data_IF_542602390162
#
_entry.id   IF_542602390162
#
_cell.length_a   1.000
_cell.length_b   1.000
_cell.length_c   1.000
_cell.angle_alpha   90.00
_cell.angle_beta   90.00
_cell.angle_gamma   90.00
#
_symmetry.space_group_name_H-M   'P 1'
#
loop_
_entity.id
_entity.type
_entity.pdbx_description
1 polymer ?
#
# COMPACT_ATOMS: atom_id res chain seq x y z
N UNK A 1 -29.84 21.96 -15.04
CA UNK A 1 -28.32 21.22 -14.76
C UNK A 1 -28.75 19.91 -14.03
N UNK A 2 -28.01 19.07 -14.58
CA UNK A 2 -28.21 17.47 -14.56
C UNK A 2 -26.83 16.95 -13.58
N UNK A 3 -26.04 17.50 -13.27
CA UNK A 3 -25.29 17.02 -12.40
C UNK A 3 -25.81 16.37 -11.00
N UNK A 4 -25.59 14.59 -11.00
CA UNK A 4 -26.13 13.93 -9.86
C UNK A 4 -25.70 14.62 -8.34
N UNK A 5 -26.18 14.57 -7.75
CA UNK A 5 -25.31 14.81 -6.20
C UNK A 5 -24.22 13.69 -5.89
N UNK A 6 -23.09 14.77 -4.91
CA UNK A 6 -22.38 13.76 -4.68
C UNK A 6 -22.73 12.34 -3.88
N UNK A 7 -23.64 12.99 -3.01
CA UNK A 7 -23.64 11.33 -2.07
C UNK A 7 -24.35 10.60 -2.65
N UNK A 8 -24.76 10.10 -3.47
CA UNK A 8 -25.38 9.24 -4.12
C UNK A 8 -24.45 8.38 -4.84
N UNK A 9 -23.58 8.90 -4.63
CA UNK A 9 -22.04 7.67 -5.04
C UNK A 9 -21.58 6.59 -3.95
N UNK A 10 -21.88 6.89 -2.98
CA UNK A 10 -21.82 6.13 -1.75
C UNK A 10 -23.02 6.05 -0.66
N UNK A 11 -24.19 7.00 -0.59
CA UNK A 11 -25.33 6.65 0.31
C UNK A 11 -26.42 5.73 -1.01
N UNK A 12 -26.63 4.35 -0.15
CA UNK A 12 -27.75 4.11 -0.51
C UNK A 12 -29.45 4.22 -0.37
N UNK A 13 -30.20 4.41 -1.40
CA UNK A 13 -31.64 4.80 -1.39
C UNK A 13 -32.66 3.97 -0.84
N UNK A 14 -33.58 4.39 -0.20
CA UNK A 14 -34.38 3.76 0.50
C UNK A 14 -35.06 2.26 -0.85
N UNK A 15 -35.03 1.18 -0.21
CA UNK A 15 -35.11 -0.01 -0.80
C UNK A 15 -33.97 -0.34 -2.16
N UNK A 16 -32.98 0.30 -2.09
CA UNK A 16 -31.71 -0.83 -2.12
C UNK A 16 -30.91 -1.62 -2.26
N UNK A 17 -30.71 -2.58 -2.46
CA UNK A 17 -30.15 -3.25 -2.27
C UNK A 17 -28.53 -3.58 -2.25
N UNK A 18 -27.99 -3.72 -1.12
CA UNK A 18 -26.43 -3.05 -1.40
C UNK A 18 -25.41 -4.19 -2.19
N UNK A 19 -26.13 -5.91 -1.83
CA UNK A 19 -25.29 -6.84 -2.68
C UNK A 19 -26.63 -7.44 -3.18
N UNK A 20 -26.65 -7.45 -4.77
CA UNK A 20 -27.50 -8.57 -5.94
C UNK A 20 -26.81 -9.90 -6.44
N UNK A 21 -27.31 -10.62 -5.67
CA UNK A 21 -26.36 -12.16 -6.52
C UNK A 21 -27.10 -12.54 -7.40
N UNK A 22 -26.61 -12.81 -8.72
CA UNK A 22 -26.99 -13.04 -9.50
C UNK A 22 -26.30 -14.71 -10.17
N UNK A 23 -26.66 -15.59 -9.76
CA UNK A 23 -26.26 -17.10 -10.47
C UNK A 23 -26.61 -17.31 -11.90
N UNK A 24 -25.31 -17.34 -12.73
CA UNK A 24 -25.06 -17.90 -13.94
C UNK A 24 -25.69 -19.16 -14.49
N UNK A 25 -26.45 -19.35 -15.44
CA UNK A 25 -27.29 -20.66 -15.39
C UNK A 25 -26.29 -21.00 -17.12
N UNK A 26 -25.38 -19.83 -17.36
CA UNK A 26 -24.23 -20.84 -18.27
C UNK A 26 -23.53 -21.26 -18.57
N UNK A 27 -22.98 -21.05 -17.28
CA UNK A 27 -21.38 -21.61 -16.59
C UNK A 27 -22.27 -22.43 -15.34
N UNK A 28 -21.68 -23.79 -14.91
CA UNK A 28 -21.63 -24.55 -13.56
C UNK A 28 -20.53 -23.66 -12.20
N UNK A 29 -21.31 -23.46 -11.03
CA UNK A 29 -20.63 -23.35 -10.27
C UNK A 29 -20.09 -21.49 -10.45
N UNK A 30 -20.97 -20.74 -10.93
CA UNK A 30 -20.51 -19.28 -11.60
C UNK A 30 -21.95 -18.32 -10.94
N UNK A 31 -21.03 -17.26 -10.26
CA UNK A 31 -22.36 -16.29 -9.41
C UNK A 31 -21.40 -14.86 -10.85
N UNK A 32 -22.68 -14.06 -10.72
CA UNK A 32 -22.13 -12.62 -10.68
C UNK A 32 -23.26 -12.17 -9.99
N UNK A 33 -21.87 -11.21 -9.25
CA UNK A 33 -22.74 -10.19 -7.45
C UNK A 33 -21.95 -8.37 -7.81
N UNK A 34 -23.51 -8.12 -7.92
CA UNK A 34 -23.49 -7.14 -8.07
C UNK A 34 -23.63 -6.03 -6.81
N UNK A 35 -23.03 -4.94 -6.65
CA UNK A 35 -22.68 -4.26 -5.35
C UNK A 35 -22.59 -2.61 -5.78
N UNK A 36 -23.31 -2.38 -5.60
CA UNK A 36 -23.82 -0.79 -4.86
C UNK A 36 -23.60 0.12 -4.70
N UNK A 37 -23.32 1.15 -4.63
CA UNK A 37 -22.58 2.40 -4.57
C UNK A 37 -21.28 2.24 -3.77
N UNK A 38 -20.22 1.28 -4.79
CA UNK A 38 -18.73 1.14 -4.37
C UNK A 38 -18.39 1.02 -5.88
N UNK A 39 -16.46 1.07 -5.72
CA UNK A 39 -15.70 1.70 -6.96
C UNK A 39 -14.57 0.46 -7.07
N UNK A 40 -13.69 1.08 -7.62
CA UNK A 40 -12.35 0.21 -8.17
C UNK A 40 -11.74 -0.31 -6.76
N UNK A 41 -11.79 0.71 -5.39
CA UNK A 41 -11.54 0.39 -4.43
C UNK A 41 -11.58 -1.31 -3.52
N UNK A 42 -12.68 -1.51 -3.62
CA UNK A 42 -13.55 -2.26 -3.11
C UNK A 42 -13.23 -3.69 -3.96
N UNK A 43 -13.20 -3.05 -5.56
CA UNK A 43 -13.59 -4.38 -6.43
C UNK A 43 -12.17 -4.71 -6.65
N UNK A 44 -11.45 -4.13 -6.93
CA UNK A 44 -9.90 -4.68 -7.14
C UNK A 44 -9.41 -5.34 -6.27
N UNK A 45 -9.48 -4.99 -4.86
CA UNK A 45 -9.25 -5.78 -3.55
C UNK A 45 -9.59 -6.70 -3.37
N UNK A 46 -11.11 -7.24 -3.78
CA UNK A 46 -11.92 -8.27 -3.47
C UNK A 46 -11.16 -9.43 -5.20
N UNK A 47 -10.79 -8.79 -5.91
CA UNK A 47 -10.51 -9.61 -6.98
C UNK A 47 -9.28 -10.50 -7.21
N UNK A 48 -8.38 -9.18 -6.10
CA UNK A 48 -7.14 -9.92 -6.25
C UNK A 48 -7.01 -11.22 -5.08
N UNK A 49 -7.71 -10.74 -3.62
CA UNK A 49 -8.25 -11.98 -2.73
C UNK A 49 -8.72 -13.13 -3.75
N UNK A 50 -9.83 -12.94 -4.28
CA UNK A 50 -10.38 -14.05 -4.92
C UNK A 50 -9.63 -14.75 -5.29
N UNK A 51 -8.21 -14.43 -6.40
CA UNK A 51 -7.42 -14.70 -7.00
C UNK A 51 -6.62 -15.86 -6.48
N UNK A 52 -6.12 -15.37 -5.36
CA UNK A 52 -5.44 -15.69 -4.84
C UNK A 52 -5.53 -17.43 -3.44
N UNK A 53 -6.84 -17.31 -4.05
CA UNK A 53 -7.71 -19.01 -3.21
C UNK A 53 -7.35 -19.52 -4.36
N UNK A 54 -6.88 -20.85 -3.98
CA UNK A 54 -6.87 -22.41 -5.19
C UNK A 54 -8.24 -23.06 -5.52
N UNK A 55 -9.73 -22.48 -4.42
CA UNK A 55 -10.82 -23.27 -5.08
C UNK A 55 -11.29 -21.93 -6.10
N UNK A 56 -10.63 -20.90 -6.53
CA UNK A 56 -11.06 -20.56 -7.78
C UNK A 56 -10.39 -20.76 -8.69
N UNK A 57 -11.58 -20.79 -10.16
CA UNK A 57 -11.57 -20.62 -10.90
C UNK A 57 -11.23 -19.93 -12.50
N UNK A 58 -12.08 -18.75 -12.39
CA UNK A 58 -12.25 -17.28 -12.50
C UNK A 58 -12.57 -16.12 -11.78
N UNK A 59 -12.10 -14.94 -11.43
CA UNK A 59 -12.75 -13.83 -11.01
C UNK A 59 -11.99 -13.16 -11.41
N UNK A 60 -12.93 -12.11 -12.12
CA UNK A 60 -12.89 -11.01 -12.90
C UNK A 60 -14.06 -9.50 -12.59
N UNK A 61 -14.06 -8.51 -11.95
CA UNK A 61 -14.89 -7.29 -11.91
C UNK A 61 -14.83 -6.45 -13.23
N UNK A 62 -15.71 -5.52 -13.29
CA UNK A 62 -16.15 -4.69 -14.20
C UNK A 62 -17.12 -4.13 -14.09
N UNK A 63 -16.70 -2.49 -14.14
CA UNK A 63 -17.76 -1.30 -13.92
C UNK A 63 -18.44 -1.15 -15.37
N UNK A 64 -19.49 -1.08 -15.39
CA UNK A 64 -20.30 -0.80 -16.89
C UNK A 64 -20.12 -0.01 -17.38
N UNK A 65 -20.19 1.12 -16.76
CA UNK A 65 -20.46 2.80 -16.72
C UNK A 65 -19.39 3.31 -15.63
N UNK A 66 -19.09 4.47 -16.00
CA UNK A 66 -18.30 5.18 -14.61
C UNK A 66 -19.09 6.45 -14.36
N UNK A 67 -20.10 6.75 -14.67
CA UNK A 67 -21.02 7.11 -14.04
C UNK A 67 -21.87 6.69 -13.10
N UNK A 68 -21.88 5.33 -13.45
CA UNK A 68 -22.82 4.82 -12.22
C UNK A 68 -22.13 3.82 -10.94
N UNK A 69 -22.25 4.03 -9.57
CA UNK A 69 -21.04 3.58 -8.77
C UNK A 69 -21.40 2.29 -8.62
N UNK A 70 -21.49 1.59 -9.06
CA UNK A 70 -21.60 0.02 -8.83
C UNK A 70 -20.72 -0.77 -9.71
N UNK A 71 -20.22 -1.92 -9.33
CA UNK A 71 -19.39 -2.91 -10.17
C UNK A 71 -20.16 -4.38 -10.07
N UNK A 72 -19.93 -4.96 -11.18
CA UNK A 72 -20.06 -6.38 -11.51
C UNK A 72 -18.86 -7.36 -11.07
N UNK A 73 -19.31 -8.42 -10.31
CA UNK A 73 -17.99 -9.20 -10.05
C UNK A 73 -18.57 -10.71 -10.33
N UNK A 74 -17.75 -11.31 -11.05
CA UNK A 74 -18.31 -12.81 -11.94
C UNK A 74 -17.04 -13.33 -11.25
N UNK A 75 -17.67 -14.75 -10.68
CA UNK A 75 -17.08 -15.71 -9.33
C UNK A 75 -17.11 -17.06 -10.26
N UNK A 76 -16.54 -17.47 -10.18
CA UNK A 76 -16.22 -19.19 -10.73
C UNK A 76 -15.73 -20.42 -10.28
N UNK A 77 -16.38 -20.87 -9.35
CA UNK A 77 -15.50 -21.79 -8.64
C UNK A 77 -15.72 -23.31 -9.09
N UNK A 78 -14.66 -24.45 -8.73
CA UNK A 78 -14.55 -25.97 -8.68
C UNK A 78 -15.91 -26.49 -8.83
N UNK A 79 -17.00 -26.18 -7.59
CA UNK A 79 -17.72 -26.64 -7.05
C UNK A 79 -17.43 -27.20 -5.63
N UNK A 80 -16.61 -26.93 -5.00
CA UNK A 80 -15.79 -27.61 -3.56
C UNK A 80 -17.15 -26.78 -2.61
N UNK A 81 -17.05 -25.44 -3.21
CA UNK A 81 -17.52 -24.26 -2.04
C UNK A 81 -18.50 -23.31 -2.99
N UNK A 82 -19.74 -22.86 -2.58
CA UNK A 82 -20.52 -22.03 -3.38
C UNK A 82 -19.69 -20.64 -3.49
N UNK A 83 -19.75 -19.44 -4.61
CA UNK A 83 -19.52 -18.96 -4.87
C UNK A 83 -19.90 -17.34 -3.62
N UNK A 84 -20.62 -17.66 -3.23
CA UNK A 84 -21.30 -16.64 -2.27
C UNK A 84 -20.15 -17.19 -0.85
N UNK A 85 -20.10 -18.04 -0.60
CA UNK A 85 -19.41 -18.78 0.62
C UNK A 85 -17.95 -18.36 0.28
N UNK A 86 -17.32 -18.31 -0.78
CA UNK A 86 -16.22 -18.25 -1.20
C UNK A 86 -16.02 -16.41 -0.92
N UNK A 87 -16.82 -15.78 -1.37
CA UNK A 87 -16.97 -14.44 -0.97
C UNK A 87 -16.65 -14.12 -0.24
N UNK A 88 -17.57 -14.40 1.39
CA UNK A 88 -17.86 -14.18 2.44
C UNK A 88 -16.37 -14.47 3.14
N UNK A 89 -15.23 -15.52 2.87
CA UNK A 89 -14.06 -16.27 3.29
C UNK A 89 -13.33 -15.32 3.18
N UNK A 90 -13.00 -14.97 1.60
CA UNK A 90 -12.32 -13.82 0.96
C UNK A 90 -12.42 -12.48 1.44
N UNK A 91 -13.67 -12.23 1.94
CA UNK A 91 -14.20 -10.53 3.09
C UNK A 91 -13.39 -10.76 4.29
N UNK A 92 -13.83 -12.12 5.26
CA UNK A 92 -13.24 -12.41 6.26
C UNK A 92 -11.46 -12.22 6.47
N UNK A 93 -11.27 -12.57 5.34
CA UNK A 93 -9.28 -12.72 5.26
C UNK A 93 -8.78 -11.59 4.59
N UNK A 94 -9.58 -10.60 3.79
CA UNK A 94 -9.44 -9.07 3.93
C UNK A 94 -9.41 -8.57 4.76
N UNK A 95 -10.38 -8.59 6.10
CA UNK A 95 -10.62 -8.28 7.20
C UNK A 95 -9.60 -8.18 8.12
N UNK A 96 -8.68 -9.72 8.25
CA UNK A 96 -7.56 -10.29 9.07
C UNK A 96 -6.19 -9.73 8.46
N UNK A 97 -6.44 -9.45 7.67
CA UNK A 97 -4.85 -9.08 6.58
C UNK A 97 -5.16 -7.43 7.30
N UNK A 98 -5.83 -6.61 6.87
CA UNK A 98 -5.72 -5.49 7.33
C UNK A 98 -6.01 -5.57 8.45
N UNK A 99 -6.21 -6.11 9.61
CA UNK A 99 -6.40 -5.70 11.25
C UNK A 99 -4.31 -5.82 11.40
N UNK A 100 -4.06 -7.04 10.70
CA UNK A 100 -2.39 -7.29 11.11
C UNK A 100 -1.86 -6.66 10.44
N UNK A 101 -2.00 -5.35 9.38
CA UNK A 101 -1.05 -4.48 9.32
C UNK A 101 -0.99 -3.09 9.67
N UNK A 102 -2.51 -2.87 10.11
CA UNK A 102 -2.76 -1.76 11.58
C UNK A 102 -2.19 -2.00 12.79
N UNK A 103 -1.98 -3.47 13.08
CA UNK A 103 -1.71 -3.74 14.22
C UNK A 103 0.10 -3.52 14.42
N UNK A 104 0.84 -4.03 12.86
CA UNK A 104 2.16 -4.02 12.58
C UNK A 104 2.39 -2.41 12.66
N UNK A 105 1.84 -1.67 11.92
CA UNK A 105 2.08 -0.43 11.55
C UNK A 105 1.99 0.52 12.51
N UNK A 106 1.24 0.38 13.38
CA UNK A 106 1.00 0.97 15.17
C UNK A 106 2.09 0.79 16.13
N UNK A 107 2.22 -0.40 15.71
CA UNK A 107 3.87 -1.08 16.81
C UNK A 107 5.06 -0.46 16.02
N UNK A 108 5.17 -0.21 15.01
CA UNK A 108 6.24 0.27 14.19
C UNK A 108 6.37 2.16 14.17
N UNK A 109 5.49 2.71 13.97
CA UNK A 109 5.37 4.10 14.45
C UNK A 109 5.43 4.34 16.27
N UNK A 110 4.85 3.59 17.10
CA UNK A 110 5.23 3.86 18.55
C UNK A 110 6.78 3.68 19.02
N UNK A 111 7.42 3.31 18.18
CA UNK A 111 9.26 3.44 18.30
C UNK A 111 9.71 4.32 17.69
N UNK A 112 9.08 5.03 16.80
CA UNK A 112 9.47 6.32 15.96
C UNK A 112 9.49 7.71 16.62
N UNK A 113 8.33 7.66 17.31
CA UNK A 113 8.10 8.48 18.56
C UNK A 113 9.38 8.59 19.99
N UNK A 114 10.15 8.05 20.01
CA UNK A 114 11.32 7.85 20.76
C UNK A 114 12.32 8.56 20.42
N UNK A 115 12.92 7.82 19.00
CA UNK A 115 14.11 8.24 18.34
C UNK A 115 14.21 9.67 18.35
N UNK A 116 12.76 10.07 17.79
CA UNK A 116 12.60 11.53 17.64
C UNK A 116 13.26 12.91 19.20
N UNK A 117 12.68 11.90 20.21
CA UNK A 117 13.05 12.97 21.33
C UNK A 117 14.16 13.02 21.71
N UNK A 118 15.15 12.23 21.53
CA UNK A 118 16.52 12.22 21.94
C UNK A 118 17.60 13.15 21.20
N UNK A 119 16.84 14.55 21.06
CA UNK A 119 17.89 15.59 20.50
C UNK A 119 17.55 16.76 21.34
N UNK A 120 17.07 17.26 22.50
CA UNK A 120 16.46 18.34 23.03
C UNK A 120 15.93 18.30 24.40
N UNK A 121 17.35 17.59 25.52
CA UNK A 121 17.32 17.43 26.34
C UNK A 121 19.23 17.59 27.07
N UNK A 122 19.50 18.55 26.85
CA UNK A 122 20.43 19.43 28.08
C UNK A 122 21.29 20.73 27.77
N UNK A 123 21.04 21.52 28.17
CA UNK A 123 21.48 22.67 28.19
C UNK A 123 20.58 23.52 30.09
N UNK A 124 21.25 23.83 30.76
CA UNK A 124 22.06 24.71 31.06
C UNK A 124 22.59 24.72 32.53
N UNK A 125 23.80 25.16 32.86
CA UNK A 125 24.80 26.52 32.77
C UNK A 125 26.02 26.16 33.07
N UNK A 126 26.74 27.23 32.43
CA UNK A 126 27.77 27.94 32.90
C UNK A 126 29.52 27.46 32.55
N UNK A 127 30.10 27.68 32.03
CA UNK A 127 31.35 27.76 32.33
C UNK A 127 32.79 27.69 31.73
N UNK A 128 32.90 28.65 30.58
CA UNK A 128 34.74 28.92 30.51
C UNK A 128 35.29 27.95 29.04
N UNK A 129 35.08 29.33 28.16
CA UNK A 129 36.11 29.45 26.94
C UNK A 129 35.81 28.45 25.28
N UNK A 130 36.78 29.37 24.35
CA UNK A 130 35.73 29.32 22.95
C UNK A 130 36.41 28.79 22.01
N UNK A 131 35.68 28.73 20.52
CA UNK A 131 35.89 28.59 19.68
C UNK A 131 35.70 27.68 18.64
N UNK A 132 35.25 27.79 17.95
CA UNK A 132 35.05 26.30 16.75
C UNK A 132 33.11 26.39 15.90
N UNK A 133 32.15 27.48 15.95
CA UNK A 133 31.26 26.92 15.38
C UNK A 133 31.20 28.47 13.58
N UNK A 134 31.67 27.08 12.45
CA UNK A 134 30.79 27.97 11.41
C UNK A 134 30.48 26.79 10.51
N UNK A 135 29.42 26.43 10.73
CA UNK A 135 28.32 26.27 9.46
C UNK A 135 28.72 25.05 8.12
N UNK A 136 27.97 23.56 8.66
CA UNK A 136 27.42 23.25 6.87
C UNK A 136 26.24 23.08 7.66
N UNK A 137 25.63 23.52 6.33
CA UNK A 137 24.02 23.56 5.76
C UNK A 137 24.02 22.23 5.28
N UNK A 138 22.99 21.39 5.71
CA UNK A 138 22.34 20.42 5.54
C UNK A 138 21.83 20.74 3.94
N UNK A 139 21.35 21.36 3.39
CA UNK A 139 20.61 21.55 1.68
C UNK A 139 20.60 22.91 1.07
N UNK A 140 22.09 23.15 0.68
CA UNK A 140 22.54 24.53 0.24
C UNK A 140 22.94 23.86 -1.07
N UNK A 141 22.28 24.59 -2.36
CA UNK A 141 22.44 24.18 -3.84
C UNK A 141 24.10 25.09 -4.10
N UNK A 142 24.56 24.73 -5.19
CA UNK A 142 25.96 24.69 -5.01
C UNK A 142 26.18 26.18 -5.91
N UNK A 143 27.16 27.19 -5.10
CA UNK A 143 27.61 28.11 -6.44
C UNK A 143 29.04 28.07 -5.58
N UNK A 144 30.04 28.42 -6.76
CA UNK A 144 31.20 28.91 -6.72
C UNK A 144 32.46 28.51 -5.83
N UNK A 145 33.78 28.53 -6.86
CA UNK A 145 35.40 28.53 -7.00
C UNK A 145 35.95 28.85 -6.01
N UNK A 146 37.25 28.21 -5.95
CA UNK A 146 38.58 28.92 -5.72
C UNK A 146 39.88 28.57 -5.75
N UNK A 147 40.57 27.87 -5.90
CA UNK A 147 41.91 28.09 -5.74
C UNK A 147 42.20 27.41 -4.84
N UNK A 148 44.03 27.14 -4.94
CA UNK A 148 44.84 26.69 -3.90
C UNK A 148 46.48 25.32 -3.90
N UNK A 149 46.75 25.11 -4.90
CA UNK A 149 48.11 24.15 -4.97
C UNK A 149 48.46 23.68 -3.72
N UNK A 150 49.22 22.32 -4.18
CA UNK A 150 50.49 22.12 -2.89
C UNK A 150 50.38 20.52 -3.06
N UNK A 151 51.20 19.82 -3.91
CA UNK A 151 50.95 18.19 -4.29
C UNK A 151 51.99 17.56 -3.37
N UNK A 152 52.27 16.25 -3.84
CA UNK A 152 52.92 15.01 -2.87
C UNK A 152 52.61 13.78 -3.64
N UNK A 153 53.74 12.68 -4.12
CA UNK A 153 53.46 11.76 -4.97
C UNK A 153 53.28 10.44 -4.17
N UNK A 154 52.59 9.31 -5.00
CA UNK A 154 52.68 8.06 -4.51
C UNK A 154 51.58 7.43 -5.13
N UNK A 155 52.52 6.25 -5.51
CA UNK A 155 52.14 5.09 -6.71
C UNK A 155 51.72 3.49 -6.16
N UNK A 156 50.75 3.25 -6.52
CA UNK A 156 50.34 1.85 -6.06
C UNK A 156 48.98 0.95 -6.39
N UNK A 157 49.12 0.24 -7.86
CA UNK A 157 48.62 -1.25 -8.31
C UNK A 157 47.10 -1.48 -7.99
N UNK A 158 46.23 -1.69 -8.56
CA UNK A 158 45.71 -2.94 -8.94
C UNK A 158 44.58 -3.21 -8.00
N UNK A 159 43.02 -3.85 -8.65
CA UNK A 159 42.44 -4.47 -8.41
C UNK A 159 40.96 -4.68 -8.77
N UNK A 160 40.45 -5.41 -9.77
CA UNK A 160 39.36 -5.82 -10.22
C UNK A 160 38.62 -6.69 -9.92
N UNK A 161 37.06 -6.39 -9.36
CA UNK A 161 35.89 -7.38 -9.74
C UNK A 161 35.47 -7.45 -8.34
N UNK A 162 33.96 -7.33 -8.07
CA UNK A 162 33.14 -7.98 -6.95
C UNK A 162 32.11 -7.19 -6.81
N UNK A 163 30.75 -7.10 -7.81
CA UNK A 163 29.48 -7.19 -7.44
C UNK A 163 29.03 -8.77 -6.90
N UNK A 164 29.54 -8.47 -4.96
CA UNK A 164 28.84 -9.45 -4.46
C UNK A 164 28.03 -8.90 -3.73
N UNK A 165 27.01 -9.79 -2.89
CA UNK A 165 26.27 -9.54 -1.97
C UNK A 165 24.66 -8.32 -1.37
N UNK A 166 23.98 -8.73 -2.44
CA UNK A 166 22.82 -7.57 -1.48
C UNK A 166 21.84 -9.45 -1.35
N UNK A 167 21.78 -9.40 -0.16
CA UNK A 167 20.36 -10.94 0.65
C UNK A 167 19.61 -10.95 0.31
N UNK A 168 19.34 -12.06 -0.11
CA UNK A 168 18.41 -12.47 -0.53
C UNK A 168 17.79 -12.53 0.70
N UNK A 169 16.21 -12.17 0.83
CA UNK A 169 15.10 -11.91 1.55
C UNK A 169 13.86 -13.14 1.07
N UNK A 170 14.28 -14.24 0.81
CA UNK A 170 12.64 -14.77 0.82
C UNK A 170 13.30 -16.25 1.82
N UNK A 171 12.58 -16.55 2.81
CA UNK A 171 12.35 -17.46 3.85
C UNK A 171 11.60 -17.25 4.64
N UNK A 172 10.27 -17.31 4.94
CA UNK A 172 9.35 -17.27 5.99
C UNK A 172 7.75 -17.56 5.58
#
# INVERSE_FOLDING_TARGET
>A
MNAPNRYELYVLEDGEKPVEVIEDTKIPNAATIKILKQDHTLGNMLRAQLLAMPQILFAGYKVPHPLHPYFLIKIQTDGTITPQALLDQACEKLIGTLSSLEAKFKREFSYKDVEGAVGAASAAPGAGGPAGHLDVDPYGAGASAGGGAGGGQGAGAGGSGGWSQGRDYLDL
#
